data_IF_266342125146
#
_entry.id   IF_266342125146
#
_cell.length_a   1.000
_cell.length_b   1.000
_cell.length_c   1.000
_cell.angle_alpha   90.00
_cell.angle_beta   90.00
_cell.angle_gamma   90.00
#
_symmetry.space_group_name_H-M   'P 1'
#
loop_
_entity.id
_entity.type
_entity.pdbx_description
1 polymer ?
#
# COMPACT_ATOMS: atom_id res chain seq x y z
N UNK A 1 -5.26 -19.34 -4.97
CA UNK A 1 -5.35 -20.45 -5.82
C UNK A 1 -5.43 -19.54 -6.99
N UNK A 2 -5.63 -20.12 -8.42
CA UNK A 2 -5.87 -19.31 -9.57
C UNK A 2 -7.25 -19.50 -9.58
N UNK A 3 -7.63 -17.80 -9.75
CA UNK A 3 -8.81 -16.93 -9.93
C UNK A 3 -9.08 -16.58 -11.06
N UNK A 4 -10.59 -16.79 -11.47
CA UNK A 4 -11.04 -16.10 -12.91
C UNK A 4 -10.68 -14.91 -12.71
N UNK A 5 -11.17 -13.78 -11.92
CA UNK A 5 -11.07 -12.36 -12.12
C UNK A 5 -9.35 -12.05 -12.04
N UNK A 6 -8.40 -12.91 -11.66
CA UNK A 6 -6.79 -12.83 -12.28
C UNK A 6 -6.47 -13.29 -13.38
N UNK A 7 -7.62 -13.47 -14.29
CA UNK A 7 -6.37 -13.46 -15.25
C UNK A 7 -6.23 -12.82 -16.12
N UNK A 8 -7.06 -11.63 -16.08
CA UNK A 8 -6.82 -10.54 -17.06
C UNK A 8 -5.65 -10.14 -17.03
N UNK A 9 -4.96 -10.19 -15.84
CA UNK A 9 -3.48 -9.58 -15.43
C UNK A 9 -2.29 -10.89 -14.80
N UNK A 10 -2.33 -12.06 -14.87
CA UNK A 10 -2.08 -13.01 -14.54
C UNK A 10 -1.74 -14.13 -15.84
N UNK A 11 -1.23 -13.73 -16.91
CA UNK A 11 -1.13 -14.04 -18.08
C UNK A 11 -0.01 -15.68 -17.88
N UNK A 12 0.81 -15.91 -16.98
CA UNK A 12 1.19 -17.09 -16.86
C UNK A 12 0.01 -18.60 -16.51
N UNK A 13 -1.35 -18.05 -15.87
CA UNK A 13 -2.27 -19.14 -15.81
C UNK A 13 -3.21 -19.05 -17.00
N UNK A 14 -3.60 -20.35 -16.94
CA UNK A 14 -4.52 -20.44 -18.32
C UNK A 14 -6.34 -20.64 -17.11
N UNK A 15 -7.17 -20.30 -17.91
CA UNK A 15 -8.88 -20.99 -17.42
C UNK A 15 -8.83 -22.16 -16.88
N UNK A 16 -7.94 -23.16 -17.62
CA UNK A 16 -8.00 -24.68 -17.14
C UNK A 16 -7.36 -25.00 -15.35
N UNK A 17 -6.88 -23.65 -15.21
CA UNK A 17 -6.00 -23.38 -13.99
C UNK A 17 -7.03 -22.88 -12.82
N UNK A 18 -7.75 -22.58 -13.14
CA UNK A 18 -8.93 -22.13 -11.93
C UNK A 18 -9.29 -22.35 -10.85
N UNK A 19 -9.17 -22.23 -9.71
CA UNK A 19 -9.09 -23.53 -8.52
C UNK A 19 -7.74 -24.28 -8.73
N UNK A 20 -6.88 -24.01 -9.09
CA UNK A 20 -5.40 -24.62 -8.42
C UNK A 20 -4.62 -24.09 -8.18
N UNK A 21 -3.20 -24.78 -6.97
CA UNK A 21 -2.11 -23.39 -6.65
C UNK A 21 -1.51 -22.78 -7.61
N UNK A 22 -1.34 -21.43 -7.65
CA UNK A 22 -0.94 -20.59 -8.25
C UNK A 22 0.33 -20.85 -7.98
N UNK A 23 1.17 -21.45 -7.50
CA UNK A 23 2.36 -21.75 -7.80
C UNK A 23 2.64 -23.03 -8.58
N UNK A 24 2.14 -24.44 -8.49
CA UNK A 24 1.57 -25.38 -9.40
C UNK A 24 1.45 -24.88 -10.63
N UNK A 25 0.42 -24.14 -10.73
CA UNK A 25 0.19 -23.41 -12.31
C UNK A 25 1.62 -22.93 -12.81
N UNK A 26 2.03 -22.35 -12.25
CA UNK A 26 3.31 -21.20 -12.97
C UNK A 26 3.86 -21.96 -12.93
N UNK A 27 4.49 -23.16 -12.09
CA UNK A 27 5.64 -24.52 -12.71
C UNK A 27 5.59 -25.06 -14.15
N UNK A 28 3.93 -25.68 -13.72
CA UNK A 28 3.86 -26.03 -14.97
C UNK A 28 3.90 -25.44 -16.29
N UNK A 29 3.47 -23.72 -16.24
CA UNK A 29 3.56 -23.22 -17.53
C UNK A 29 4.87 -23.01 -18.01
N UNK A 30 5.67 -23.04 -16.87
CA UNK A 30 7.82 -22.33 -16.84
C UNK A 30 8.25 -23.34 -17.52
N UNK A 31 7.57 -24.79 -17.19
CA UNK A 31 8.79 -25.93 -17.32
C UNK A 31 8.14 -26.64 -18.52
N UNK A 32 6.81 -25.68 -19.12
CA UNK A 32 6.19 -25.65 -20.97
C UNK A 32 7.39 -25.12 -21.55
N UNK A 33 7.73 -23.54 -21.31
CA UNK A 33 8.70 -23.09 -22.20
C UNK A 33 10.28 -23.37 -22.16
N UNK A 34 10.43 -23.89 -20.33
CA UNK A 34 12.15 -24.20 -20.61
C UNK A 34 11.99 -25.37 -19.99
N UNK A 35 12.34 -26.96 -20.09
CA UNK A 35 12.19 -27.81 -19.54
C UNK A 35 13.79 -28.00 -19.10
N UNK A 36 14.49 -27.12 -19.04
CA UNK A 36 16.07 -27.54 -18.56
C UNK A 36 16.26 -26.49 -17.51
N UNK A 37 15.13 -25.74 -17.09
CA UNK A 37 15.40 -25.12 -15.96
C UNK A 37 14.81 -26.02 -14.23
N UNK A 38 15.26 -25.62 -13.27
CA UNK A 38 14.72 -26.40 -11.86
C UNK A 38 13.29 -25.31 -11.37
N UNK A 39 12.19 -25.50 -11.68
CA UNK A 39 11.23 -24.77 -10.31
C UNK A 39 11.13 -25.18 -9.11
N UNK A 40 11.74 -24.36 -8.15
CA UNK A 40 11.47 -25.13 -7.00
C UNK A 40 10.34 -24.58 -6.24
N UNK A 41 9.21 -25.47 -5.66
CA UNK A 41 7.92 -24.65 -5.19
C UNK A 41 8.32 -24.43 -3.86
N UNK A 42 7.38 -23.34 -2.78
CA UNK A 42 7.63 -22.78 -1.56
C UNK A 42 5.50 -22.61 -1.68
N UNK A 43 5.05 -23.71 -1.18
CA UNK A 43 4.03 -23.65 -1.36
C UNK A 43 3.63 -23.34 0.49
N UNK A 44 4.29 -22.17 1.14
CA UNK A 44 3.79 -21.35 2.06
C UNK A 44 3.82 -19.93 2.30
N UNK A 45 3.10 -19.38 3.14
CA UNK A 45 3.17 -17.97 3.86
C UNK A 45 4.53 -17.88 3.67
N UNK A 46 5.05 -16.34 2.99
CA UNK A 46 6.36 -15.53 3.72
C UNK A 46 5.51 -14.97 4.62
N UNK A 47 6.37 -15.37 5.84
CA UNK A 47 6.78 -14.47 7.40
C UNK A 47 7.80 -14.52 7.72
N UNK A 48 7.94 -13.37 8.93
CA UNK A 48 8.87 -13.35 9.58
C UNK A 48 10.03 -14.00 10.10
N UNK A 49 9.25 -15.54 10.26
CA UNK A 49 10.18 -16.91 11.00
C UNK A 49 10.65 -17.19 10.22
N UNK A 50 10.27 -17.32 8.96
CA UNK A 50 11.18 -18.02 7.55
C UNK A 50 11.73 -17.23 6.73
N UNK A 51 11.46 -16.38 6.80
CA UNK A 51 12.14 -15.15 5.39
C UNK A 51 13.60 -15.14 4.89
N UNK A 52 14.18 -14.65 6.19
CA UNK A 52 15.79 -14.50 6.18
C UNK A 52 16.17 -15.94 5.31
N UNK A 53 15.93 -17.02 6.06
CA UNK A 53 16.64 -18.79 6.25
C UNK A 53 16.20 -18.77 4.62
N UNK A 54 15.04 -18.87 4.10
CA UNK A 54 15.15 -18.88 2.64
C UNK A 54 15.39 -17.76 1.64
N UNK A 55 15.45 -16.59 2.06
CA UNK A 55 16.22 -16.02 0.89
C UNK A 55 17.74 -16.61 1.03
N UNK A 56 18.23 -16.28 1.80
CA UNK A 56 19.56 -17.19 2.07
C UNK A 56 20.30 -18.54 1.17
N UNK A 57 18.97 -19.14 0.92
CA UNK A 57 19.00 -20.16 -0.70
C UNK A 57 18.94 -19.70 -2.39
N UNK A 58 18.76 -17.90 -2.08
CA UNK A 58 19.07 -17.66 -3.15
C UNK A 58 19.83 -16.33 -3.63
N UNK A 59 20.47 -16.00 -4.85
CA UNK A 59 20.59 -15.58 -4.93
C UNK A 59 20.59 -14.11 -5.85
N UNK A 60 19.31 -14.07 -5.80
CA UNK A 60 18.32 -12.67 -6.23
C UNK A 60 17.04 -13.15 -5.51
N UNK A 61 16.57 -11.73 -5.33
CA UNK A 61 15.08 -11.71 -5.11
C UNK A 61 14.08 -10.88 -6.17
N UNK A 62 13.00 -11.60 -6.44
CA UNK A 62 11.71 -10.61 -7.25
C UNK A 62 10.77 -10.36 -6.46
N UNK A 63 10.31 -9.78 -6.33
CA UNK A 63 9.30 -8.95 -5.21
C UNK A 63 8.05 -8.54 -6.33
N UNK A 64 7.17 -9.02 -6.39
CA UNK A 64 5.65 -8.56 -7.39
C UNK A 64 4.56 -8.94 -6.49
N UNK A 65 4.71 -8.73 -5.00
CA UNK A 65 3.88 -8.95 -3.98
C UNK A 65 2.94 -7.58 -3.81
N UNK A 66 1.08 -7.57 -3.60
CA UNK A 66 0.34 -6.70 -3.63
C UNK A 66 0.16 -5.72 -2.58
N UNK A 67 0.69 -6.08 -1.63
CA UNK A 67 0.31 -5.57 -0.30
C UNK A 67 2.07 -4.76 0.63
N UNK A 68 1.71 -4.40 1.35
CA UNK A 68 2.86 -3.04 1.91
C UNK A 68 3.21 -4.30 3.14
N UNK A 69 2.67 -4.99 3.89
CA UNK A 69 3.35 -5.40 5.00
C UNK A 69 4.08 -6.65 4.33
N UNK A 70 3.76 -7.20 2.75
CA UNK A 70 4.73 -8.27 1.65
C UNK A 70 6.11 -7.07 1.68
N UNK A 71 5.96 -6.09 1.55
CA UNK A 71 6.71 -5.38 0.59
C UNK A 71 8.02 -4.95 1.43
N UNK A 72 7.61 -4.67 2.80
CA UNK A 72 8.44 -4.38 4.10
C UNK A 72 9.06 -5.52 4.28
N UNK A 73 8.16 -7.12 4.55
CA UNK A 73 9.07 -8.23 5.17
C UNK A 73 10.19 -8.42 4.16
N UNK A 74 9.87 -8.24 3.02
CA UNK A 74 10.38 -8.66 1.54
C UNK A 74 11.92 -7.85 1.75
N UNK A 75 11.82 -6.15 1.47
CA UNK A 75 12.81 -6.38 1.96
C UNK A 75 13.63 -6.04 2.96
N UNK A 76 13.07 -6.39 3.90
CA UNK A 76 13.97 -6.42 5.41
C UNK A 76 14.55 -7.74 5.34
N UNK A 77 13.65 -9.01 4.63
CA UNK A 77 14.49 -10.49 4.96
C UNK A 77 15.86 -9.54 3.99
N UNK A 78 15.82 -9.23 2.90
CA UNK A 78 16.65 -8.94 1.85
C UNK A 78 18.05 -8.42 2.58
N UNK A 79 17.66 -7.71 3.10
CA UNK A 79 18.77 -6.72 3.73
C UNK A 79 19.53 -7.75 4.75
N UNK A 80 18.61 -8.23 5.87
CA UNK A 80 19.52 -9.30 7.02
C UNK A 80 20.01 -10.78 6.24
N UNK A 81 19.45 -10.97 4.70
CA UNK A 81 20.10 -11.83 4.25
C UNK A 81 20.74 -11.65 3.39
N UNK A 82 21.37 -10.74 3.12
CA UNK A 82 22.46 -9.86 2.33
C UNK A 82 22.60 -9.82 1.10
N UNK A 83 21.17 -9.80 0.10
CA UNK A 83 20.83 -10.52 -1.28
C UNK A 83 19.71 -8.97 -1.89
N UNK A 84 20.44 -8.86 -3.40
CA UNK A 84 19.58 -8.05 -3.84
C UNK A 84 18.27 -8.21 -4.15
N UNK A 85 17.45 -7.51 -4.39
CA UNK A 85 16.23 -7.38 -4.34
C UNK A 85 15.45 -6.39 -5.33
N UNK A 86 14.92 -7.00 -6.41
CA UNK A 86 14.39 -6.45 -7.58
C UNK A 86 13.05 -6.25 -7.28
N UNK A 87 12.46 -4.74 -7.18
CA UNK A 87 11.02 -4.73 -6.92
C UNK A 87 10.19 -4.01 -7.55
N UNK A 88 8.72 -4.50 -8.02
CA UNK A 88 7.97 -3.34 -8.65
C UNK A 88 6.63 -3.68 -7.78
N UNK A 89 5.58 -2.46 -8.54
CA UNK A 89 4.64 -2.18 -7.66
C UNK A 89 4.27 -1.55 -9.07
N UNK A 90 2.33 -1.84 -8.97
CA UNK A 90 1.66 -1.18 -9.63
C UNK A 90 -0.10 -0.37 -8.89
N UNK A 91 -0.29 0.39 -9.54
CA UNK A 91 -1.26 1.30 -9.00
C UNK A 91 -1.87 2.03 -10.13
N UNK A 92 -3.57 1.00 -10.39
CA UNK A 92 -4.30 1.89 -11.60
C UNK A 92 -3.93 1.93 -12.97
N UNK A 93 -3.07 2.85 -13.64
CA UNK A 93 -2.26 3.06 -14.91
C UNK A 93 -0.73 3.50 -14.82
N UNK A 94 -0.49 3.30 -13.31
CA UNK A 94 1.18 3.73 -12.96
C UNK A 94 2.09 2.21 -12.30
N UNK A 95 3.04 2.02 -13.20
CA UNK A 95 4.11 1.15 -12.62
C UNK A 95 5.14 1.84 -12.18
N UNK A 96 6.10 1.39 -11.22
CA UNK A 96 7.18 1.11 -10.76
C UNK A 96 7.70 -0.21 -10.57
N UNK A 97 9.23 0.45 -10.74
CA UNK A 97 10.25 -0.61 -10.53
C UNK A 97 11.41 0.16 -9.70
N UNK A 98 12.61 -0.66 -9.06
CA UNK A 98 13.78 -0.48 -9.03
C UNK A 98 14.45 -1.76 -8.32
N UNK A 99 15.59 -1.63 -8.48
CA UNK A 99 17.07 -2.33 -7.29
C UNK A 99 17.15 -2.11 -6.15
N UNK A 100 17.32 -2.79 -5.09
CA UNK A 100 17.23 -2.40 -4.00
C UNK A 100 19.04 -3.05 -3.72
N UNK A 101 19.45 -3.35 -2.93
CA UNK A 101 20.71 -3.91 -2.42
C UNK A 101 21.70 -3.17 -0.97
N UNK A 102 21.57 -3.61 0.19
CA UNK A 102 21.93 -2.72 0.89
C UNK A 102 23.69 -3.12 1.41
N UNK A 103 23.93 -4.09 0.87
CA UNK A 103 25.42 -3.73 0.99
C UNK A 103 25.95 -3.83 -0.71
N UNK A 104 25.24 -3.40 -1.80
CA UNK A 104 25.81 -3.31 -2.87
C UNK A 104 27.37 -2.50 -2.76
N UNK A 105 28.26 -3.07 -4.06
CA UNK A 105 29.61 -2.77 -4.27
C UNK A 105 29.55 -0.90 -4.38
N UNK A 106 30.83 -0.19 -4.21
CA UNK A 106 31.05 0.76 -4.41
C UNK A 106 30.41 1.65 -3.92
N UNK A 107 29.84 1.42 -2.66
CA UNK A 107 29.14 2.36 -1.51
C UNK A 107 27.84 2.86 -2.20
N UNK A 108 27.16 2.01 -3.43
CA UNK A 108 25.76 2.36 -3.47
C UNK A 108 24.63 1.44 -3.05
N UNK A 109 25.03 1.16 -1.76
CA UNK A 109 23.51 0.71 -0.68
C UNK A 109 22.71 1.51 -0.56
N UNK A 110 21.30 0.69 -1.26
CA UNK A 110 20.10 1.75 -1.09
C UNK A 110 19.23 -0.07 -0.63
N UNK A 111 17.99 0.52 0.32
CA UNK A 111 17.16 -0.68 0.31
C UNK A 111 15.50 -0.24 0.41
N UNK A 112 14.83 -0.46 0.58
CA UNK A 112 13.35 0.07 -0.04
C UNK A 112 12.99 1.34 0.88
N UNK A 113 13.83 1.08 2.28
CA UNK A 113 13.15 2.34 3.58
C UNK A 113 13.54 3.02 3.31
N UNK A 114 14.68 3.18 2.32
CA UNK A 114 15.68 4.50 1.50
C UNK A 114 14.83 5.51 0.59
N UNK A 115 13.73 4.94 -0.01
CA UNK A 115 12.72 5.28 -0.79
C UNK A 115 11.52 5.52 0.33
N UNK A 116 10.91 4.41 1.06
CA UNK A 116 9.90 4.26 1.91
C UNK A 116 9.99 4.47 3.98
N UNK A 117 10.69 5.07 4.22
CA UNK A 117 11.33 4.59 5.68
C UNK A 117 9.96 4.23 6.65
N UNK A 118 8.29 4.31 6.48
CA UNK A 118 7.38 3.81 7.75
C UNK A 118 6.94 3.04 6.50
N UNK A 119 6.15 1.78 7.06
CA UNK A 119 4.90 1.61 6.43
C UNK A 119 3.74 2.45 6.30
N UNK A 120 3.30 2.77 5.51
CA UNK A 120 1.98 3.41 4.98
C UNK A 120 1.28 2.96 6.65
N UNK A 121 0.35 3.71 7.31
CA UNK A 121 -0.89 2.76 7.96
C UNK A 121 -1.68 2.09 7.14
N UNK A 122 -2.49 1.12 7.43
CA UNK A 122 -3.51 -0.51 7.27
C UNK A 122 -4.60 0.37 6.29
N UNK A 123 -4.69 -0.08 4.89
CA UNK A 123 -5.97 0.10 4.50
C UNK A 123 -5.38 1.32 3.57
N UNK A 124 -4.49 2.19 3.82
CA UNK A 124 -4.34 3.53 3.53
C UNK A 124 -3.77 3.88 1.83
N UNK A 125 -3.60 2.18 1.06
CA UNK A 125 -3.75 2.34 -0.06
C UNK A 125 -4.02 0.62 -1.00
N UNK A 126 -5.16 1.12 -1.43
CA UNK A 126 -5.72 -0.68 -2.03
C UNK A 126 -5.08 -1.04 -2.83
N UNK A 127 -4.95 -2.44 -2.43
CA UNK A 127 -4.40 -3.58 -3.46
C UNK A 127 -5.09 -3.30 -4.86
N UNK A 128 -4.15 -4.74 -5.77
CA UNK A 128 -4.35 -4.47 -7.30
C UNK A 128 -5.80 -4.80 -7.43
N UNK A 129 -6.13 -5.71 -6.46
CA UNK A 129 -8.03 -5.99 -6.69
C UNK A 129 -9.04 -5.08 -5.95
N UNK A 130 -8.72 -4.05 -5.27
CA UNK A 130 -9.36 -3.11 -4.71
C UNK A 130 -9.85 -1.67 -5.59
N UNK A 131 -8.35 -1.38 -5.81
CA UNK A 131 -7.94 -0.15 -6.83
C UNK A 131 -7.84 -0.87 -7.97
N UNK A 132 -8.57 -1.53 -8.60
CA UNK A 132 -8.51 -1.65 -9.83
C UNK A 132 -6.93 -1.73 -10.82
N UNK A 133 -6.42 -2.33 -11.77
CA UNK A 133 -5.44 -2.45 -12.35
C UNK A 133 -5.76 -2.51 -13.73
N UNK A 134 -4.99 -1.75 -14.86
CA UNK A 134 -5.10 -2.14 -16.27
C UNK A 134 -3.47 -3.36 -16.50
N UNK A 135 -4.36 -4.72 -16.80
CA UNK A 135 -3.51 -5.92 -17.05
C UNK A 135 -2.37 -5.88 -17.75
N UNK A 136 -1.87 -4.90 -18.50
CA UNK A 136 -0.91 -5.15 -19.52
C UNK A 136 0.27 -4.36 -18.62
N UNK A 137 -0.11 -3.71 -17.88
CA UNK A 137 0.97 -2.85 -16.94
C UNK A 137 2.00 -4.41 -16.05
N UNK A 138 0.97 -5.01 -15.67
CA UNK A 138 1.58 -6.52 -14.90
C UNK A 138 2.69 -7.17 -15.93
N UNK A 139 2.60 -7.08 -17.30
CA UNK A 139 3.51 -7.39 -17.96
C UNK A 139 4.35 -6.40 -18.08
N UNK A 140 4.32 -5.06 -18.02
CA UNK A 140 5.52 -4.07 -18.55
C UNK A 140 6.34 -4.05 -17.60
N UNK A 141 5.92 -3.96 -16.08
CA UNK A 141 6.33 -3.80 -15.06
C UNK A 141 7.41 -5.08 -14.55
N UNK A 142 6.69 -6.39 -14.82
CA UNK A 142 7.37 -7.72 -14.78
C UNK A 142 8.34 -7.95 -15.84
N UNK A 143 8.60 -7.39 -16.92
CA UNK A 143 9.36 -7.27 -18.20
C UNK A 143 10.64 -6.41 -17.44
N UNK A 144 10.06 -5.17 -17.43
CA UNK A 144 11.39 -4.43 -16.31
C UNK A 144 12.02 -5.26 -15.48
N UNK A 145 11.29 -5.74 -14.18
CA UNK A 145 11.79 -6.34 -13.44
C UNK A 145 12.91 -7.75 -13.87
N UNK A 146 12.49 -8.57 -15.09
CA UNK A 146 13.08 -9.67 -15.69
C UNK A 146 14.30 -8.95 -15.98
N UNK A 147 14.30 -8.23 -16.92
CA UNK A 147 15.71 -7.15 -17.33
C UNK A 147 16.51 -6.85 -16.07
N UNK A 148 16.56 -5.85 -15.09
CA UNK A 148 17.18 -6.19 -14.27
C UNK A 148 17.71 -7.41 -13.47
N UNK A 149 16.67 -7.97 -13.15
CA UNK A 149 17.26 -9.56 -12.59
C UNK A 149 18.24 -10.30 -13.68
N UNK A 150 18.29 -10.27 -15.14
CA UNK A 150 19.38 -10.63 -15.99
C UNK A 150 20.71 -10.00 -15.45
N UNK A 151 20.21 -8.91 -16.04
CA UNK A 151 21.86 -7.61 -15.50
C UNK A 151 22.59 -7.65 -14.43
N UNK A 152 21.70 -8.28 -13.20
CA UNK A 152 22.08 -8.55 -11.87
C UNK A 152 22.46 -9.33 -11.97
N UNK A 153 22.36 -10.76 -12.58
CA UNK A 153 22.92 -12.05 -12.56
C UNK A 153 24.31 -12.16 -13.40
N UNK A 154 24.24 -11.45 -14.58
CA UNK A 154 25.18 -11.64 -15.41
C UNK A 154 26.36 -10.12 -15.12
N UNK A 155 25.75 -9.38 -14.65
CA UNK A 155 26.91 -8.40 -14.60
C UNK A 155 26.71 -7.56 -15.97
N UNK A 156 26.33 -7.24 -16.41
CA UNK A 156 25.94 -6.12 -17.74
C UNK A 156 24.64 -4.88 -17.20
N UNK A 157 25.56 -4.23 -18.63
CA UNK A 157 24.82 -3.02 -18.54
C UNK A 157 24.68 -2.02 -16.97
N UNK A 158 23.61 -1.32 -16.97
CA UNK A 158 23.35 -0.27 -15.80
C UNK A 158 21.85 -0.45 -15.35
N UNK A 159 22.14 -1.07 -13.49
CA UNK A 159 20.79 -1.84 -13.05
C UNK A 159 20.39 -0.36 -12.75
N UNK A 160 19.11 -0.61 -12.16
CA UNK A 160 18.13 0.51 -11.53
C UNK A 160 18.54 0.46 -10.25
N UNK A 161 19.82 0.40 -9.51
CA UNK A 161 20.15 0.40 -8.39
C UNK A 161 20.35 1.55 -8.10
N UNK A 162 19.90 2.63 -7.27
CA UNK A 162 19.77 3.65 -6.64
C UNK A 162 19.11 4.54 -7.79
N UNK A 163 17.92 3.87 -8.57
CA UNK A 163 17.01 4.75 -9.30
C UNK A 163 15.51 4.20 -9.07
N UNK A 164 14.61 4.92 -9.20
CA UNK A 164 13.34 4.46 -9.55
C UNK A 164 12.84 4.76 -11.02
N UNK A 165 11.93 3.94 -11.39
CA UNK A 165 11.60 3.96 -12.75
C UNK A 165 10.06 3.97 -12.37
N UNK A 166 9.50 5.52 -12.86
CA UNK A 166 8.37 5.42 -12.57
C UNK A 166 7.72 5.38 -14.23
N UNK A 167 6.57 4.86 -14.60
CA UNK A 167 5.52 4.22 -16.03
C UNK A 167 4.22 4.47 -15.48
N UNK A 168 3.83 6.07 -16.57
CA UNK A 168 2.83 6.01 -16.53
C UNK A 168 2.34 5.56 -17.90
N UNK A 169 1.08 4.82 -17.85
CA UNK A 169 0.77 4.06 -19.06
C UNK A 169 -0.32 5.10 -19.57
N UNK A 170 -1.03 6.14 -19.14
CA UNK A 170 -2.10 7.25 -19.58
C UNK A 170 -0.99 8.01 -20.83
N UNK A 171 -0.07 8.77 -20.21
CA UNK A 171 1.01 9.23 -20.69
C UNK A 171 2.02 8.41 -21.45
N UNK A 172 1.95 7.06 -21.52
CA UNK A 172 3.39 6.54 -22.42
C UNK A 172 4.51 7.11 -21.79
N UNK A 173 4.70 7.46 -20.78
CA UNK A 173 6.10 7.98 -20.66
C UNK A 173 6.60 7.31 -19.25
N UNK A 174 8.24 6.94 -19.35
CA UNK A 174 8.89 6.26 -18.50
C UNK A 174 10.11 7.56 -18.00
N UNK A 175 9.90 7.74 -16.69
CA UNK A 175 10.52 8.58 -16.18
C UNK A 175 11.74 8.17 -15.35
N UNK A 176 13.15 8.42 -14.65
CA UNK A 176 13.66 8.19 -14.16
C UNK A 176 13.79 8.76 -12.44
N UNK A 177 13.54 8.63 -11.14
CA UNK A 177 14.74 9.13 -10.44
C UNK A 177 15.27 8.89 -9.35
N UNK A 178 16.56 9.26 -9.29
CA UNK A 178 17.87 9.26 -8.04
C UNK A 178 17.01 8.88 -6.93
N UNK A 179 17.01 7.74 -6.45
CA UNK A 179 17.08 7.50 -5.38
C UNK A 179 18.83 7.60 -4.61
N UNK A 180 18.54 8.12 -2.94
CA UNK A 180 19.85 8.00 -2.25
C UNK A 180 19.74 7.54 -1.06
N UNK A 181 20.47 6.86 -0.37
CA UNK A 181 20.92 6.54 1.21
C UNK A 181 20.45 7.80 2.01
N UNK A 182 19.41 7.23 2.77
CA UNK A 182 18.84 8.11 4.22
C UNK A 182 19.86 7.83 5.17
N UNK A 183 20.54 8.90 6.02
CA UNK A 183 21.57 8.71 6.95
C UNK A 183 20.48 8.51 8.27
N UNK A 184 19.62 8.93 8.12
CA UNK A 184 18.61 9.09 9.05
C UNK A 184 17.34 7.47 9.61
N UNK A 185 17.58 6.85 8.25
CA UNK A 185 16.93 5.40 7.86
C UNK A 185 17.22 4.80 9.31
N UNK A 186 16.15 4.06 10.01
CA UNK A 186 17.05 2.91 11.08
C UNK A 186 17.65 2.04 10.46
N UNK A 187 18.96 1.64 11.01
CA UNK A 187 19.46 -0.01 10.56
C UNK A 187 18.30 -1.06 10.67
N UNK A 188 18.74 -2.05 9.65
CA UNK A 188 17.10 -3.26 9.92
C UNK A 188 18.29 -4.18 10.89
N UNK A 189 18.41 -4.58 11.60
CA UNK A 189 18.56 -5.79 12.16
C UNK A 189 17.89 -7.10 12.63
N UNK A 190 16.62 -6.54 12.70
CA UNK A 190 15.82 -7.95 12.96
C UNK A 190 14.38 -7.86 12.37
N UNK A 191 13.56 -7.95 11.65
CA UNK A 191 12.16 -8.71 10.95
C UNK A 191 11.35 -8.37 12.17
N UNK A 192 10.23 -7.85 12.01
CA UNK A 192 8.93 -7.69 13.12
C UNK A 192 8.12 -8.15 12.44
N UNK A 193 6.90 -8.69 13.05
CA UNK A 193 5.75 -8.84 12.56
C UNK A 193 4.57 -7.72 12.15
N UNK A 194 5.12 -7.59 10.72
CA UNK A 194 4.37 -6.58 9.79
C UNK A 194 2.82 -6.77 9.46
N UNK A 195 2.38 -7.90 9.62
CA UNK A 195 1.06 -8.33 9.73
C UNK A 195 0.37 -8.18 11.40
N UNK A 196 1.20 -8.00 12.44
CA UNK A 196 0.69 -7.17 13.34
C UNK A 196 0.98 -6.46 13.44
N UNK A 197 2.13 -5.22 13.18
CA UNK A 197 1.75 -4.11 13.30
C UNK A 197 1.13 -3.49 12.15
N UNK A 198 0.66 -3.73 11.50
CA UNK A 198 -0.62 -3.59 10.11
C UNK A 198 -1.43 -3.99 10.84
N UNK A 199 -2.24 -5.31 11.01
CA UNK A 199 -3.36 -5.68 11.57
C UNK A 199 -3.58 -5.06 13.12
N UNK A 200 -3.08 -4.77 14.12
CA UNK A 200 -3.53 -4.03 15.28
C UNK A 200 -4.36 -3.05 15.15
N UNK A 201 -3.70 -1.87 13.81
CA UNK A 201 -4.23 -0.14 13.77
C UNK A 201 -5.71 -1.19 12.70
N UNK A 202 -5.81 -2.34 12.14
CA UNK A 202 -7.13 -2.24 11.22
C UNK A 202 -8.09 -3.17 12.66
N UNK A 203 -7.66 -3.79 13.36
CA UNK A 203 -8.79 -4.40 14.20
C UNK A 203 -9.13 -3.76 15.26
N UNK A 204 -8.12 -2.41 15.32
CA UNK A 204 -8.82 -1.19 16.45
C UNK A 204 -9.49 0.03 15.19
N UNK A 205 -8.88 -0.25 13.95
CA UNK A 205 -10.21 0.74 13.50
C UNK A 205 -11.22 0.37 13.36
N UNK A 206 -11.72 -1.47 12.58
CA UNK A 206 -12.61 -2.05 12.80
C UNK A 206 -13.59 -2.08 13.97
N UNK A 207 -12.81 -2.13 15.08
CA UNK A 207 -13.78 -2.12 16.24
C UNK A 207 -14.02 -1.10 16.24
N UNK A 208 -13.33 0.16 16.05
CA UNK A 208 -13.81 1.63 16.54
C UNK A 208 -14.55 2.23 15.52
N UNK A 209 -14.87 1.85 14.36
CA UNK A 209 -15.90 1.83 13.34
C UNK A 209 -17.49 1.06 13.41
N UNK A 210 -17.31 -0.13 14.20
CA UNK A 210 -18.25 -0.53 14.39
C UNK A 210 -19.25 -0.33 15.62
N UNK A 211 -20.33 0.20 14.94
CA UNK A 211 -21.25 1.69 15.76
C UNK A 211 -20.85 2.28 16.23
N UNK A 212 -20.26 3.30 14.90
CA UNK A 212 -19.66 4.33 14.82
C UNK A 212 -19.53 4.94 13.75
N UNK A 213 -20.43 4.53 12.77
CA UNK A 213 -20.26 4.89 11.28
C UNK A 213 -21.59 5.48 11.01
N UNK A 214 -21.02 6.60 10.43
CA UNK A 214 -22.55 7.02 10.14
C UNK A 214 -22.77 7.11 8.36
N UNK A 215 -24.08 6.84 7.44
CA UNK A 215 -23.92 7.42 6.06
C UNK A 215 -24.49 8.86 6.06
N UNK A 216 -24.11 9.15 4.70
CA UNK A 216 -24.12 10.61 4.08
C UNK A 216 -25.77 11.20 4.56
N UNK A 217 -26.35 10.34 4.83
CA UNK A 217 -28.08 10.39 4.67
C UNK A 217 -27.95 11.03 6.49
N UNK A 218 -27.73 10.10 6.91
CA UNK A 218 -28.11 10.43 8.39
C UNK A 218 -26.92 11.68 9.02
N UNK A 219 -25.90 11.86 8.20
CA UNK A 219 -25.03 13.42 8.28
C UNK A 219 -25.65 14.34 7.99
N UNK A 220 -26.63 14.20 7.24
CA UNK A 220 -27.71 15.44 7.02
C UNK A 220 -28.56 15.24 7.83
N UNK A 221 -29.21 14.41 8.13
CA UNK A 221 -30.81 14.19 9.10
C UNK A 221 -30.30 15.28 10.26
N UNK A 222 -28.56 14.83 10.92
CA UNK A 222 -28.44 15.24 12.12
C UNK A 222 -28.19 17.03 11.97
N UNK A 223 -27.51 17.35 10.76
CA UNK A 223 -27.39 18.94 10.78
C UNK A 223 -28.49 19.47 10.61
N UNK A 224 -29.67 19.03 9.52
CA UNK A 224 -30.66 19.86 9.26
C UNK A 224 -31.61 20.12 10.77
N UNK A 225 -31.69 18.63 11.79
CA UNK A 225 -31.83 19.09 13.13
C UNK A 225 -31.46 19.77 14.57
N UNK A 226 -30.28 20.41 13.69
CA UNK A 226 -29.60 21.43 14.46
C UNK A 226 -28.45 20.98 15.77
N UNK A 227 -28.13 19.30 15.37
CA UNK A 227 -27.69 19.00 16.57
C UNK A 227 -25.76 19.48 16.93
N UNK A 228 -25.11 19.30 17.59
CA UNK A 228 -24.33 20.38 18.02
C UNK A 228 -23.28 18.92 17.63
N UNK A 229 -22.67 19.14 16.08
CA UNK A 229 -21.73 18.64 15.47
C UNK A 229 -20.43 19.26 15.21
N UNK A 230 -19.42 19.10 15.06
CA UNK A 230 -18.04 18.73 14.72
C UNK A 230 -17.65 18.45 13.38
N UNK A 231 -17.68 18.88 12.38
CA UNK A 231 -17.37 17.93 11.27
C UNK A 231 -15.69 18.00 10.92
N UNK A 232 -14.77 17.59 10.91
CA UNK A 232 -13.55 16.67 11.13
C UNK A 232 -12.73 16.28 9.78
N UNK A 233 -12.35 16.79 9.00
CA UNK A 233 -11.24 16.43 8.19
C UNK A 233 -9.80 16.25 7.93
N UNK A 234 -9.82 15.03 7.78
CA UNK A 234 -8.28 14.10 8.37
C UNK A 234 -7.72 14.14 6.89
N UNK A 235 -8.08 14.66 5.77
CA UNK A 235 -7.54 14.50 4.65
C UNK A 235 -5.81 15.57 5.06
N UNK A 236 -5.13 15.61 3.83
CA UNK A 236 -4.14 16.82 3.20
C UNK A 236 -4.58 18.22 2.81
N UNK A 237 -3.43 19.03 3.55
CA UNK A 237 -3.70 20.19 3.19
C UNK A 237 -4.31 20.68 1.58
N UNK A 238 -3.66 19.69 0.70
CA UNK A 238 -3.69 19.81 -0.48
C UNK A 238 -5.13 19.83 -0.91
N UNK A 239 -5.73 18.42 -0.23
CA UNK A 239 -7.11 17.93 -0.94
C UNK A 239 -8.40 18.48 -0.01
N UNK A 240 -7.74 19.67 0.93
CA UNK A 240 -8.98 20.38 1.70
C UNK A 240 -9.17 22.23 0.53
N UNK A 241 -7.99 22.23 0.41
CA UNK A 241 -7.93 23.53 -0.57
C UNK A 241 -8.57 23.15 -2.07
N UNK A 242 -8.34 21.86 -2.53
CA UNK A 242 -9.85 21.95 -3.25
C UNK A 242 -10.94 21.63 -3.53
N UNK A 243 -11.32 21.37 -2.41
CA UNK A 243 -12.91 20.96 -2.01
C UNK A 243 -13.03 20.44 -0.30
N UNK A 244 -14.37 20.90 0.40
CA UNK A 244 -14.38 20.55 2.27
C UNK A 244 -15.68 20.89 1.80
N UNK A 245 -16.02 20.03 2.94
CA UNK A 245 -17.37 19.96 3.49
C UNK A 245 -18.11 21.01 4.13
N UNK A 246 -19.12 21.96 3.80
CA UNK A 246 -18.90 23.69 4.81
C UNK A 246 -19.03 23.53 5.85
N UNK A 247 -18.66 23.89 6.73
CA UNK A 247 -18.60 24.56 7.93
C UNK A 247 -17.72 23.12 8.87
N UNK A 248 -16.72 22.63 7.97
CA UNK A 248 -15.59 21.56 8.31
C UNK A 248 -14.59 22.26 9.12
N UNK A 249 -13.28 21.72 9.74
CA UNK A 249 -12.21 21.69 10.38
C UNK A 249 -11.21 20.80 9.87
N UNK A 250 -10.08 21.82 9.46
CA UNK A 250 -8.90 20.58 8.46
C UNK A 250 -8.04 20.30 10.02
N UNK A 251 -8.30 18.93 10.37
CA UNK A 251 -7.47 18.11 11.73
C UNK A 251 -6.80 16.97 10.66
N UNK A 252 -5.71 16.68 9.79
CA UNK A 252 -4.88 16.19 9.42
C UNK A 252 -4.98 14.69 9.73
N UNK A 253 -4.65 13.29 9.78
CA UNK A 253 -4.49 12.25 10.25
C UNK A 253 -3.49 12.14 10.74
N UNK A 254 -2.48 12.57 10.37
CA UNK A 254 -1.11 12.54 10.78
C UNK A 254 -0.68 13.40 12.02
N UNK A 255 -1.32 15.07 12.08
CA UNK A 255 -1.65 15.49 13.59
C UNK A 255 -2.26 14.43 14.74
N UNK A 256 -3.49 13.54 13.87
CA UNK A 256 -4.09 13.07 15.21
C UNK A 256 -3.35 12.09 15.90
N UNK A 257 -2.60 11.17 14.46
CA UNK A 257 -1.65 10.26 14.94
C UNK A 257 -0.63 10.66 16.15
N UNK A 258 -0.11 11.94 15.67
CA UNK A 258 0.88 12.89 16.29
C UNK A 258 0.59 13.50 17.92
N UNK A 259 -1.13 13.45 18.27
CA UNK A 259 -1.75 13.66 19.52
C UNK A 259 -2.07 15.39 19.76
N UNK A 260 -1.20 16.15 18.75
CA UNK A 260 -1.02 17.65 18.50
C UNK A 260 -3.03 17.77 18.16
N UNK A 261 -3.12 16.97 17.00
CA UNK A 261 -4.52 17.21 16.67
C UNK A 261 -5.94 17.04 17.68
N UNK A 262 -5.70 16.20 18.45
CA UNK A 262 -6.68 15.85 19.83
C UNK A 262 -6.59 16.89 20.70
N UNK A 263 -5.37 17.80 20.50
CA UNK A 263 -6.06 18.59 21.46
C UNK A 263 -6.67 20.07 20.70
N UNK A 264 -6.98 19.92 19.54
CA UNK A 264 -8.09 20.61 18.49
C UNK A 264 -9.09 20.42 18.75
N UNK A 265 -9.81 19.12 18.62
CA UNK A 265 -10.55 18.39 18.99
C UNK A 265 -11.72 18.75 20.22
N UNK A 266 -12.73 19.24 19.31
CA UNK A 266 -13.34 20.38 20.40
C UNK A 266 -14.85 19.30 21.20
N UNK A 267 -15.01 18.98 22.94
CA UNK A 267 -14.83 18.61 23.64
C UNK A 267 -16.64 18.99 23.76
N UNK A 268 -17.29 20.05 23.42
CA UNK A 268 -18.63 20.36 23.61
C UNK A 268 -19.76 19.82 22.26
N UNK A 269 -19.05 18.76 21.55
CA UNK A 269 -20.09 18.80 20.01
C UNK A 269 -19.66 17.48 19.91
N UNK A 270 -20.35 16.64 19.20
CA UNK A 270 -20.24 15.55 18.66
C UNK A 270 -18.98 15.13 17.23
N UNK A 271 -17.65 14.38 17.77
CA UNK A 271 -16.96 14.66 15.90
C UNK A 271 -17.50 13.97 15.61
N UNK A 272 -17.46 14.24 13.96
CA UNK A 272 -17.96 13.24 12.70
C UNK A 272 -16.69 13.72 11.64
N UNK A 273 -15.19 12.43 11.59
CA UNK A 273 -14.73 12.93 11.26
C UNK A 273 -14.97 12.04 9.38
N UNK A 274 -13.99 12.80 8.34
CA UNK A 274 -14.66 12.24 7.47
C UNK A 274 -13.06 12.42 6.78
N UNK A 275 -13.07 11.54 5.36
CA UNK A 275 -11.91 11.95 4.61
C UNK A 275 -12.04 11.57 3.09
N UNK A 276 -10.85 11.37 1.85
CA UNK A 276 -11.90 11.01 1.05
C UNK A 276 -13.07 9.75 0.67
N UNK A 277 -12.75 9.20 0.93
CA UNK A 277 -13.24 7.14 0.87
C UNK A 277 -13.99 6.84 1.71
N UNK A 278 -13.11 7.58 3.55
CA UNK A 278 -14.07 6.92 4.52
C UNK A 278 -12.77 6.31 5.01
N UNK A 279 -12.25 5.71 4.75
CA UNK A 279 -11.16 4.65 5.09
C UNK A 279 -9.89 5.07 6.19
N UNK A 280 -9.52 5.95 6.00
CA UNK A 280 -8.64 7.45 6.69
C UNK A 280 -9.26 7.76 7.63
N UNK A 281 -10.62 7.91 8.12
CA UNK A 281 -11.41 8.37 8.86
C UNK A 281 -11.80 7.20 9.74
N UNK A 282 -11.74 6.48 9.59
CA UNK A 282 -12.14 4.97 10.40
C UNK A 282 -11.05 4.90 10.97
N UNK A 283 -9.65 4.78 10.44
CA UNK A 283 -8.44 4.36 11.63
C UNK A 283 -8.33 5.66 12.28
N UNK A 284 -8.38 6.80 11.95
CA UNK A 284 -8.49 8.28 13.12
C UNK A 284 -9.32 8.03 14.03
N UNK A 285 -10.61 8.08 13.87
CA UNK A 285 -11.79 7.60 14.75
C UNK A 285 -11.29 6.58 15.74
N UNK A 286 -10.16 5.62 15.32
CA UNK A 286 -9.69 4.71 16.68
C UNK A 286 -8.64 5.15 17.43
N UNK A 287 -8.09 6.03 17.00
CA UNK A 287 -7.02 6.99 18.19
C UNK A 287 -8.05 8.72 18.91
N UNK A 288 -8.81 8.93 18.13
CA UNK A 288 -9.93 9.53 18.94
C UNK A 288 -10.81 8.89 20.00
N UNK A 289 -11.16 7.69 19.83
CA UNK A 289 -12.06 7.39 20.63
C UNK A 289 -10.69 7.10 22.28
N UNK A 290 -9.71 6.13 21.57
CA UNK A 290 -8.74 6.82 22.96
C UNK A 290 -8.23 7.56 23.40
N UNK A 291 -8.18 8.65 22.91
CA UNK A 291 -8.20 10.14 23.48
C UNK A 291 -9.36 10.47 24.17
N UNK A 292 -10.64 9.79 24.43
CA UNK A 292 -11.71 10.41 24.80
C UNK A 292 -12.44 10.54 24.57
N UNK A 293 -12.87 11.04 23.30
CA UNK A 293 -13.80 11.18 22.44
C UNK A 293 -14.81 9.95 22.25
N UNK A 294 -15.60 9.22 23.00
CA UNK A 294 -16.21 7.99 22.97
C UNK A 294 -17.37 8.43 21.99
N UNK A 295 -18.09 9.19 21.99
CA UNK A 295 -18.90 9.75 20.68
C UNK A 295 -18.70 9.88 19.59
N UNK A 296 -17.66 9.97 19.07
CA UNK A 296 -17.01 10.52 17.98
C UNK A 296 -17.14 9.54 16.68
N UNK A 297 -17.47 9.34 15.94
CA UNK A 297 -18.53 8.75 14.57
C UNK A 297 -17.49 8.84 13.33
N UNK A 298 -17.21 8.44 12.60
CA UNK A 298 -16.59 8.69 11.24
C UNK A 298 -17.71 8.75 9.83
N UNK A 299 -17.53 9.24 8.70
CA UNK A 299 -18.22 9.27 7.77
C UNK A 299 -18.20 8.34 6.27
N UNK A 300 -19.04 6.92 6.17
CA UNK A 300 -19.34 6.61 5.50
C UNK A 300 -18.90 6.78 3.90
N UNK A 301 -17.90 6.29 3.29
CA UNK A 301 -17.05 6.75 1.92
C UNK A 301 -17.03 7.86 1.79
N UNK A 302 -16.96 8.89 3.23
CA UNK A 302 -16.26 10.06 2.98
C UNK A 302 -16.83 11.21 1.99
N UNK A 303 -16.35 12.33 2.38
CA UNK A 303 -16.33 13.16 1.34
C UNK A 303 -17.22 12.91 -0.58
N UNK A 304 -16.48 11.33 -1.49
CA UNK A 304 -17.26 10.95 -2.15
C UNK A 304 -18.71 10.42 -2.04
N UNK A 305 -18.92 9.94 -1.23
CA UNK A 305 -20.38 9.58 -0.88
C UNK A 305 -21.03 10.78 -0.62
N UNK A 306 -20.43 11.87 0.13
CA UNK A 306 -21.15 13.22 0.80
C UNK A 306 -21.33 14.02 -0.82
N UNK A 307 -20.56 13.79 -1.82
CA UNK A 307 -21.12 14.94 -2.64
C UNK A 307 -21.61 13.67 -3.94
N UNK A 308 -21.68 12.84 -3.97
CA UNK A 308 -23.04 12.02 -5.10
C UNK A 308 -23.86 11.88 -4.47
N UNK A 309 -24.39 11.73 -2.62
CA UNK A 309 -25.77 11.57 -2.29
C UNK A 309 -26.41 13.12 -1.86
N UNK A 310 -25.50 13.92 -1.13
CA UNK A 310 -25.83 15.17 -0.96
C UNK A 310 -25.69 16.43 -1.47
N UNK A 311 -24.64 16.36 -2.19
CA UNK A 311 -24.57 17.85 -2.68
C UNK A 311 -23.45 17.42 -4.26
N UNK A 312 -24.26 17.14 -5.23
CA UNK A 312 -23.53 16.56 -6.70
C UNK A 312 -23.06 18.09 -7.19
N UNK A 313 -23.16 18.99 -7.20
CA UNK A 313 -22.51 19.61 -7.45
C UNK A 313 -21.32 20.39 -7.28
N UNK A 314 -21.30 19.52 -5.89
CA UNK A 314 -19.60 19.67 -5.51
C UNK A 314 -18.40 19.05 -6.39
N UNK A 315 -17.30 19.94 -6.41
CA UNK A 315 -16.15 19.48 -7.38
C UNK A 315 -15.62 18.58 -6.67
N UNK A 316 -15.40 17.56 -7.10
CA UNK A 316 -14.64 16.09 -7.49
C UNK A 316 -13.33 15.72 -7.88
N UNK A 317 -12.71 14.61 -7.11
CA UNK A 317 -11.32 14.62 -7.57
C UNK A 317 -10.83 13.50 -7.24
#
# INVERSE_FOLDING_TARGET
MVDESNLQRQVIHGVADVGRSKAQSARDSIVAINPLIRVRLHELRLAPSNAVDLFKQYDLILDGTDNFATRYLVNDAAVLAGKPYVWGSIYRFEGQASVFWEDAPDGLGVNYRDLYPEPPPPGMVPSCAEGGVLGIICASVASVMGTEAIKLITGIGETLLGRLLVYDALEMSYRTITIRKDPSTPKITELVDYEQFCGVVADDAAQAAKGSTITPRELRDWLDSGRKLALIDVRDPVEWDIVHIDGAQLIPKSLINSGEGLAKLPQDRTAVLYCKTGVRSAEALAAVKKAGFSDAVHLQGGIVAWAKQMQPDMVMY
#
